data_IF_338330146223
#
_entry.id   IF_338330146223
#
_cell.length_a   1.000
_cell.length_b   1.000
_cell.length_c   1.000
_cell.angle_alpha   90.00
_cell.angle_beta   90.00
_cell.angle_gamma   90.00
#
_symmetry.space_group_name_H-M   'P 1'
#
loop_
_entity.id
_entity.type
_entity.pdbx_description
1 polymer ?
#
# COMPACT_ATOMS: atom_id res chain seq x y z
N UNK A 1 -6.97 5.25 -20.86
CA UNK A 1 -6.33 5.70 -19.99
C UNK A 1 -6.14 7.16 -20.11
N UNK A 2 -6.23 7.58 -18.85
CA UNK A 2 -6.21 9.25 -19.03
C UNK A 2 -4.74 9.80 -18.92
N UNK A 3 -4.69 11.15 -20.05
CA UNK A 3 -3.36 11.68 -20.47
C UNK A 3 -3.17 13.08 -19.95
N UNK A 4 -1.90 13.65 -19.85
CA UNK A 4 -2.04 15.16 -18.89
C UNK A 4 -2.70 15.85 -19.57
N UNK A 5 -3.01 15.48 -20.73
CA UNK A 5 -3.89 16.70 -22.20
C UNK A 5 -5.31 16.83 -21.65
N UNK A 6 -5.41 15.80 -20.61
CA UNK A 6 -7.24 15.48 -20.77
C UNK A 6 -7.43 16.44 -19.51
N UNK A 7 -6.80 16.53 -18.75
CA UNK A 7 -6.55 17.00 -17.11
C UNK A 7 -6.74 18.42 -17.24
N UNK A 8 -7.24 19.17 -16.26
CA UNK A 8 -7.28 21.01 -15.95
C UNK A 8 -5.98 21.39 -15.56
N UNK A 9 -5.70 22.66 -16.39
CA UNK A 9 -4.77 23.34 -16.26
C UNK A 9 -4.04 22.95 -14.81
N UNK A 10 -4.67 23.50 -14.27
CA UNK A 10 -4.18 23.11 -12.39
C UNK A 10 -3.69 21.85 -11.90
N UNK A 11 -4.60 20.92 -12.51
CA UNK A 11 -4.47 19.54 -12.20
C UNK A 11 -2.75 18.65 -12.79
N UNK A 12 -2.87 19.65 -13.98
CA UNK A 12 -1.78 19.19 -14.71
C UNK A 12 -0.80 19.86 -14.29
N UNK A 13 -0.05 21.03 -13.73
CA UNK A 13 0.56 21.53 -13.33
C UNK A 13 0.70 21.33 -11.80
N UNK A 14 0.00 20.77 -11.31
CA UNK A 14 0.55 19.95 -9.88
C UNK A 14 1.02 18.64 -9.93
N UNK A 15 0.58 18.09 -10.77
CA UNK A 15 1.53 16.53 -11.29
C UNK A 15 2.10 16.80 -11.82
N UNK A 16 2.87 17.48 -12.30
CA UNK A 16 4.02 18.32 -13.05
C UNK A 16 5.10 18.69 -12.02
N UNK A 17 4.24 19.43 -11.37
CA UNK A 17 5.30 19.56 -10.11
C UNK A 17 5.57 18.70 -8.88
N UNK A 18 4.70 17.39 -8.59
CA UNK A 18 5.10 16.17 -8.20
C UNK A 18 6.17 15.77 -8.71
N UNK A 19 6.26 15.61 -9.86
CA UNK A 19 6.39 14.93 -10.68
C UNK A 19 8.21 15.42 -10.55
N UNK A 20 8.37 16.52 -10.70
CA UNK A 20 9.78 17.17 -10.72
C UNK A 20 10.51 17.27 -9.21
N UNK A 21 9.69 17.16 -8.40
CA UNK A 21 10.01 17.11 -6.87
C UNK A 21 10.76 15.77 -6.30
N UNK A 22 10.06 14.47 -7.24
CA UNK A 22 10.30 13.13 -7.03
C UNK A 22 11.44 12.91 -6.95
N UNK A 23 12.38 12.20 -6.10
CA UNK A 23 13.76 11.65 -6.14
C UNK A 23 13.96 10.36 -7.62
N UNK A 24 14.76 10.98 -7.86
CA UNK A 24 15.67 9.78 -8.50
C UNK A 24 15.93 8.58 -8.35
N UNK A 25 15.18 7.32 -8.67
CA UNK A 25 15.55 6.24 -7.69
C UNK A 25 16.67 5.84 -8.62
N UNK A 26 17.68 5.21 -8.32
CA UNK A 26 18.54 4.21 -9.13
C UNK A 26 17.35 3.34 -9.56
N UNK A 27 17.33 2.48 -10.74
CA UNK A 27 16.54 1.15 -10.98
C UNK A 27 17.82 -0.11 -10.97
N UNK A 28 18.07 -0.30 -9.56
CA UNK A 28 18.93 -1.42 -9.08
C UNK A 28 18.57 -2.78 -8.81
N UNK A 29 17.01 -2.68 -8.53
CA UNK A 29 16.02 -3.88 -7.56
C UNK A 29 15.16 -4.46 -8.15
N UNK A 30 15.68 -4.98 -9.60
CA UNK A 30 14.81 -6.02 -10.05
C UNK A 30 15.82 -7.29 -9.32
N UNK A 31 14.63 -8.09 -9.01
CA UNK A 31 15.10 -9.42 -8.58
C UNK A 31 14.32 -10.49 -9.69
N UNK A 32 14.93 -11.70 -9.91
CA UNK A 32 14.32 -12.25 -10.99
C UNK A 32 13.48 -13.10 -10.25
N UNK A 33 11.74 -13.31 -10.09
CA UNK A 33 11.28 -14.16 -9.17
C UNK A 33 11.01 -15.40 -9.64
N UNK A 34 10.85 -16.50 -8.38
CA UNK A 34 10.31 -17.39 -9.03
C UNK A 34 9.14 -18.53 -9.18
N UNK A 35 8.38 -18.71 -9.36
CA UNK A 35 7.18 -19.69 -9.58
C UNK A 35 6.06 -18.73 -8.95
N UNK A 36 4.97 -18.02 -9.20
CA UNK A 36 4.20 -17.64 -8.32
C UNK A 36 3.00 -18.36 -7.26
N UNK A 37 3.33 -19.87 -8.02
CA UNK A 37 2.20 -20.58 -7.25
C UNK A 37 3.42 -21.22 -6.29
N UNK A 38 4.38 -20.46 -5.66
CA UNK A 38 5.35 -21.00 -4.79
C UNK A 38 5.59 -19.83 -3.66
N UNK A 39 5.01 -18.50 -3.83
CA UNK A 39 5.13 -17.21 -3.20
C UNK A 39 4.27 -17.23 -2.10
N UNK A 40 4.97 -16.81 -1.29
CA UNK A 40 3.99 -15.93 0.19
C UNK A 40 4.12 -14.45 -0.48
N UNK A 41 2.62 -14.30 -0.19
CA UNK A 41 2.39 -13.09 -0.26
C UNK A 41 1.93 -11.80 0.65
N UNK A 42 2.51 -10.62 0.65
CA UNK A 42 1.65 -9.87 1.41
C UNK A 42 0.88 -8.50 0.79
N UNK A 43 0.50 -7.60 1.47
CA UNK A 43 0.03 -6.40 1.12
C UNK A 43 0.50 -5.41 1.42
N UNK A 44 0.84 -3.86 0.94
CA UNK A 44 1.00 -3.05 1.49
C UNK A 44 0.38 -1.55 0.96
N UNK A 45 -0.06 -1.31 2.08
CA UNK A 45 -1.18 -0.27 1.61
C UNK A 45 -1.17 0.93 1.61
N UNK A 46 -1.26 2.09 1.05
CA UNK A 46 -1.33 3.64 1.25
C UNK A 46 -2.44 4.17 1.77
N UNK A 47 -3.80 3.49 1.95
CA UNK A 47 -4.93 4.01 2.31
C UNK A 47 -5.28 4.35 3.70
N UNK A 48 -3.83 4.43 4.63
CA UNK A 48 -4.30 4.59 5.81
C UNK A 48 -5.57 3.65 6.23
N UNK A 49 -4.76 2.70 6.65
CA UNK A 49 -5.74 1.35 6.95
C UNK A 49 -5.36 1.20 8.41
N UNK A 50 -6.03 0.57 9.29
CA UNK A 50 -6.05 0.65 11.07
C UNK A 50 -7.34 -0.55 11.26
N UNK A 51 -6.53 -0.97 12.68
CA UNK A 51 -7.99 -2.08 13.05
C UNK A 51 -8.42 -0.58 13.98
N UNK A 52 -9.72 -1.26 14.66
CA UNK A 52 -10.17 0.09 15.39
C UNK A 52 -9.58 -0.14 16.95
N UNK A 53 -8.92 -0.54 17.44
CA UNK A 53 -8.38 -0.11 18.88
C UNK A 53 -6.94 0.06 18.16
N UNK A 54 -6.61 -0.03 16.84
CA UNK A 54 -5.06 0.96 16.79
C UNK A 54 -5.14 2.48 16.88
N UNK A 55 -4.32 3.26 17.35
CA UNK A 55 -4.27 5.12 17.09
C UNK A 55 -4.36 5.00 15.75
N UNK A 56 -5.63 6.05 15.07
CA UNK A 56 -5.30 6.87 13.92
C UNK A 56 -4.34 7.37 13.68
N UNK A 57 -4.22 7.34 12.17
CA UNK A 57 -2.85 8.31 11.47
C UNK A 57 -3.02 9.25 11.87
N UNK A 58 -2.14 10.47 12.85
CA UNK A 58 -2.18 11.59 12.72
C UNK A 58 -1.54 12.49 11.30
N UNK A 59 -2.74 13.69 11.25
CA UNK A 59 -2.12 14.05 9.95
C UNK A 59 -0.78 14.99 10.25
N UNK A 60 -0.30 15.44 9.31
CA UNK A 60 1.19 16.58 9.05
C UNK A 60 2.89 15.21 9.00
N UNK A 61 3.40 15.46 9.27
CA UNK A 61 4.52 15.71 9.08
C UNK A 61 5.27 14.05 9.85
N UNK A 62 4.35 14.29 10.50
CA UNK A 62 4.66 12.41 11.38
C UNK A 62 3.92 11.32 10.87
N UNK A 63 3.44 11.34 9.72
CA UNK A 63 2.67 10.48 8.89
C UNK A 63 3.10 9.56 8.30
N UNK A 64 4.70 9.59 8.19
CA UNK A 64 5.16 8.25 8.06
C UNK A 64 5.21 7.13 8.40
N UNK A 65 4.76 6.98 9.81
CA UNK A 65 4.46 5.53 10.56
C UNK A 65 3.08 4.91 9.74
N UNK A 66 3.51 3.37 9.84
CA UNK A 66 2.40 2.06 9.32
C UNK A 66 1.70 2.03 10.36
N UNK A 67 0.94 1.03 10.22
CA UNK A 67 -0.08 0.24 10.79
C UNK A 67 0.57 -1.38 10.37
N UNK A 68 0.42 -2.50 11.24
CA UNK A 68 0.40 -3.89 10.76
C UNK A 68 -1.03 -4.42 11.08
N UNK A 69 -1.33 -5.07 10.20
CA UNK A 69 -2.51 -5.91 9.68
C UNK A 69 -2.48 -6.92 10.06
N UNK A 70 -3.30 -8.12 11.05
CA UNK A 70 -3.27 -9.23 10.67
C UNK A 70 -3.60 -9.66 9.31
N UNK A 71 -3.37 -10.89 8.78
CA UNK A 71 -3.61 -11.49 7.63
C UNK A 71 -4.84 -12.51 7.93
N UNK A 72 -5.15 -12.66 9.04
CA UNK A 72 -6.36 -13.23 9.71
C UNK A 72 -7.66 -12.38 10.02
N UNK A 73 -7.32 -10.72 9.67
CA UNK A 73 -8.14 -9.82 9.71
C UNK A 73 -9.70 -9.78 9.02
N UNK A 74 -10.72 -9.85 8.79
CA UNK A 74 -11.67 -9.18 8.52
C UNK A 74 -11.71 -7.45 7.72
N UNK A 75 -11.31 -7.80 6.33
CA UNK A 75 -11.30 -6.21 5.94
C UNK A 75 -12.05 -5.33 5.77
N UNK A 76 -13.76 -5.86 6.08
CA UNK A 76 -14.69 -4.98 6.39
C UNK A 76 -14.39 -4.53 7.63
N UNK A 77 -14.21 -4.79 8.33
CA UNK A 77 -13.63 -4.29 10.29
C UNK A 77 -12.64 -3.28 9.99
N UNK A 78 -11.81 -2.92 9.41
CA UNK A 78 -10.70 -1.91 9.06
C UNK A 78 -11.26 -0.07 9.33
N UNK A 79 -10.69 0.23 9.63
CA UNK A 79 -10.90 1.88 9.64
C UNK A 79 -9.57 2.44 8.64
N UNK A 80 -10.22 3.61 8.11
CA UNK A 80 -9.71 4.45 7.32
C UNK A 80 -8.92 5.88 7.47
N UNK A 81 -8.16 6.15 7.74
CA UNK A 81 -7.84 7.81 8.23
C UNK A 81 -6.88 7.95 7.24
N UNK A 82 -7.10 8.40 6.03
CA UNK A 82 -6.59 8.70 4.77
C UNK A 82 -6.68 10.16 4.77
N UNK A 83 -6.09 11.27 4.76
CA UNK A 83 -6.31 12.47 4.58
C UNK A 83 -6.65 13.08 3.30
N UNK A 84 -5.92 12.68 1.99
CA UNK A 84 -6.39 12.89 1.15
C UNK A 84 -7.79 13.61 0.51
N UNK A 85 -7.51 15.00 0.28
CA UNK A 85 -9.17 15.45 -0.59
C UNK A 85 -9.40 14.73 -2.06
N UNK A 86 -8.59 14.11 -2.20
CA UNK A 86 -8.41 13.75 -3.79
C UNK A 86 -8.79 12.11 -3.71
N UNK A 87 -8.66 11.38 -2.36
CA UNK A 87 -9.52 10.34 -2.84
C UNK A 87 -10.64 10.25 -2.31
N UNK A 88 -11.04 9.77 -3.40
CA UNK A 88 -12.57 8.91 -3.45
C UNK A 88 -12.77 8.02 -2.56
N UNK A 89 -13.34 8.25 -1.38
CA UNK A 89 -13.97 6.88 -0.09
C UNK A 89 -14.80 5.82 -0.89
N UNK A 90 -15.69 6.60 -1.36
CA UNK A 90 -16.87 5.81 -2.05
C UNK A 90 -16.82 4.14 -2.44
N UNK A 91 -15.48 4.06 -2.93
CA UNK A 91 -15.25 2.35 -3.12
C UNK A 91 -15.20 1.83 -2.23
N UNK A 92 -13.83 2.55 -1.20
CA UNK A 92 -13.69 1.74 -0.24
C UNK A 92 -14.83 1.42 0.70
N UNK A 93 -15.93 1.97 0.90
CA UNK A 93 -17.62 1.86 1.90
C UNK A 93 -18.05 1.02 1.02
N UNK A 94 -17.83 0.66 0.06
CA UNK A 94 -18.50 -0.27 -0.36
C UNK A 94 -17.88 -2.00 -0.56
N UNK A 95 -16.81 -1.64 -0.73
CA UNK A 95 -15.88 -3.00 -0.86
C UNK A 95 -14.24 -2.21 -0.62
N UNK A 96 -13.63 -2.91 0.70
CA UNK A 96 -12.84 -2.64 1.09
C UNK A 96 -11.25 -3.29 0.17
N UNK A 97 -11.57 -4.40 -0.33
CA UNK A 97 -10.94 -5.34 -1.33
C UNK A 97 -10.60 -4.28 -2.68
N UNK A 98 -11.07 -3.11 -2.61
CA UNK A 98 -10.50 -1.96 -3.76
C UNK A 98 -9.24 -1.34 -3.57
N UNK A 99 -9.03 -1.45 -1.90
CA UNK A 99 -7.63 -0.81 -1.66
C UNK A 99 -6.86 -1.77 -0.91
N UNK A 100 -7.57 -3.10 -0.36
CA UNK A 100 -6.87 -4.02 0.43
C UNK A 100 -7.16 -5.25 0.50
N UNK A 101 -6.88 -5.82 -0.95
CA UNK A 101 -7.17 -7.17 -1.39
C UNK A 101 -7.48 -8.43 -0.97
N UNK A 102 -7.49 -8.32 0.23
CA UNK A 102 -7.25 -9.63 0.87
C UNK A 102 -7.63 -10.83 1.02
N UNK A 103 -8.97 -11.08 0.75
CA UNK A 103 -10.43 -11.73 0.32
C UNK A 103 -9.60 -12.41 -0.89
N UNK A 104 -9.35 -11.73 -1.82
CA UNK A 104 -8.63 -11.83 -3.14
C UNK A 104 -7.56 -12.93 -2.91
N UNK A 105 -6.52 -11.96 -2.28
CA UNK A 105 -5.56 -12.91 -1.99
C UNK A 105 -5.54 -14.56 -2.00
N UNK A 106 -6.66 -14.37 -0.87
CA UNK A 106 -6.75 -15.77 -0.03
C UNK A 106 -6.95 -16.70 -0.66
N UNK A 107 -7.93 -16.48 -1.54
CA UNK A 107 -9.23 -17.44 -2.88
C UNK A 107 -7.99 -17.83 -3.84
N UNK A 108 -7.07 -16.68 -4.17
CA UNK A 108 -5.77 -17.19 -5.45
C UNK A 108 -4.53 -17.68 -4.56
N UNK A 109 -4.84 -17.75 -3.48
CA UNK A 109 -3.80 -19.00 -2.60
C UNK A 109 -4.41 -20.62 -2.17
N UNK A 110 -6.17 -20.84 -2.11
CA UNK A 110 -6.69 -21.59 -2.36
C UNK A 110 -6.95 -22.88 -3.63
N UNK A 111 -6.81 -21.58 -4.92
CA UNK A 111 -6.70 -21.65 -5.98
C UNK A 111 -5.40 -22.17 -6.65
N UNK A 112 -4.33 -21.88 -5.82
CA UNK A 112 -2.66 -22.41 -6.08
C UNK A 112 -2.11 -21.40 -6.95
N UNK A 113 -2.41 -20.03 -7.31
CA UNK A 113 -2.40 -19.63 -7.57
C UNK A 113 -0.86 -18.62 -7.52
N UNK A 114 -1.43 -18.58 -6.15
CA UNK A 114 0.08 -17.96 -4.74
C UNK A 114 0.30 -19.37 -4.20
N UNK A 115 1.35 -19.28 -3.53
CA UNK A 115 1.66 -20.18 -2.77
C UNK A 115 0.97 -19.84 -1.25
N UNK A 116 0.92 -18.60 -0.61
CA UNK A 116 0.72 -18.52 0.58
C UNK A 116 0.32 -16.85 0.62
N UNK A 117 -0.57 -16.66 1.48
CA UNK A 117 -0.94 -15.59 2.06
C UNK A 117 0.07 -14.88 3.40
N UNK A 118 0.68 -13.94 3.36
CA UNK A 118 1.18 -13.96 4.77
C UNK A 118 0.44 -13.65 6.00
N UNK A 119 0.96 -13.94 7.31
CA UNK A 119 0.69 -13.22 8.40
C UNK A 119 0.39 -11.94 8.93
N UNK A 120 1.20 -10.90 7.93
CA UNK A 120 1.17 -9.72 8.66
C UNK A 120 1.31 -9.09 7.16
N UNK A 121 0.28 -7.55 7.21
CA UNK A 121 0.60 -7.36 6.10
C UNK A 121 0.42 -5.37 6.32
N UNK A 122 0.97 -3.98 5.26
CA UNK A 122 0.70 -3.06 6.17
C UNK A 122 0.29 -2.05 5.34
N UNK A 123 -0.09 -1.14 6.44
CA UNK A 123 -0.52 0.01 5.67
C UNK A 123 0.07 1.20 6.15
N UNK A 124 0.00 2.30 5.42
CA UNK A 124 0.73 3.64 5.52
C UNK A 124 -0.76 5.05 5.24
N UNK A 125 -0.56 6.34 5.45
CA UNK A 125 -1.01 7.36 5.06
C UNK A 125 -1.19 7.56 3.99
N UNK A 126 -0.07 7.57 3.12
CA UNK A 126 0.34 7.50 1.46
C UNK A 126 0.49 8.93 1.01
N UNK A 127 0.07 9.97 1.99
CA UNK A 127 0.13 11.13 2.13
C UNK A 127 1.33 12.06 2.09
N UNK A 128 2.52 11.89 2.91
CA UNK A 128 3.66 12.61 2.98
C UNK A 128 4.90 12.05 1.98
N UNK A 129 4.77 13.96 1.34
CA UNK A 129 5.70 14.09 0.38
C UNK A 129 7.17 14.64 0.95
N UNK A 130 8.15 14.70 0.81
CA UNK A 130 8.77 13.65 -1.12
C UNK A 130 9.12 12.06 -0.27
N UNK A 131 9.21 11.20 -1.09
CA UNK A 131 8.89 9.71 -0.87
C UNK A 131 10.04 9.33 0.11
N UNK A 132 11.09 9.79 -0.01
CA UNK A 132 11.87 9.61 0.91
C UNK A 132 11.98 9.52 2.52
N UNK A 133 10.57 9.80 3.16
CA UNK A 133 10.58 10.17 3.64
C UNK A 133 10.29 8.99 4.66
N UNK A 134 9.85 7.98 3.86
CA UNK A 134 9.09 6.60 4.04
C UNK A 134 10.73 5.61 4.14
N UNK A 135 12.40 6.38 3.88
CA UNK A 135 13.24 5.16 3.50
C UNK A 135 13.32 4.43 4.93
N UNK A 136 13.16 5.02 6.27
CA UNK A 136 13.45 4.40 7.43
C UNK A 136 12.74 2.86 7.72
N UNK A 137 10.92 3.46 7.66
CA UNK A 137 10.06 2.80 7.76
C UNK A 137 10.10 1.26 6.46
N UNK A 138 10.34 1.81 5.85
CA UNK A 138 10.69 0.69 4.26
C UNK A 138 11.29 -0.30 4.31
N UNK A 139 12.52 0.19 5.16
CA UNK A 139 13.99 -1.19 5.25
C UNK A 139 13.22 -1.58 6.83
N UNK A 140 12.51 -1.10 7.91
CA UNK A 140 12.01 -1.65 9.03
C UNK A 140 10.98 -3.50 8.48
N UNK A 141 10.58 -2.15 7.56
CA UNK A 141 9.17 -3.25 7.30
C UNK A 141 9.81 -4.34 6.30
N UNK A 142 10.61 -4.15 5.23
CA UNK A 142 11.65 -5.11 4.81
C UNK A 142 12.41 -5.77 5.43
N UNK A 143 12.41 -6.32 6.65
CA UNK A 143 13.01 -6.58 8.14
C UNK A 143 11.58 -7.67 8.22
N UNK A 144 10.81 -7.06 8.62
CA UNK A 144 9.22 -7.59 9.23
C UNK A 144 8.99 -9.11 7.94
N UNK A 145 9.04 -8.19 6.62
CA UNK A 145 8.68 -9.13 5.21
C UNK A 145 9.41 -10.17 5.30
N UNK A 146 11.20 -10.18 5.70
CA UNK A 146 11.80 -11.22 5.36
C UNK A 146 11.38 -12.01 7.14
N UNK A 147 10.84 -11.52 7.79
CA UNK A 147 11.15 -12.77 9.56
C UNK A 147 9.48 -13.44 8.98
N UNK A 148 8.46 -12.70 7.90
CA UNK A 148 7.52 -13.75 7.90
C UNK A 148 7.45 -14.61 6.44
N UNK A 149 8.86 -14.48 5.91
CA UNK A 149 9.15 -15.06 4.58
C UNK A 149 8.24 -14.80 3.39
N UNK A 150 8.20 -13.39 2.77
CA UNK A 150 7.25 -12.76 2.25
C UNK A 150 8.44 -13.18 1.03
N UNK A 151 8.02 -13.51 -0.13
CA UNK A 151 8.54 -13.44 -1.51
C UNK A 151 8.33 -12.26 -2.42
N UNK A 152 6.57 -11.93 -2.55
CA UNK A 152 6.51 -10.80 -2.86
C UNK A 152 5.48 -9.88 -2.24
N UNK A 153 5.71 -8.53 -2.56
CA UNK A 153 4.28 -7.71 -2.09
C UNK A 153 3.64 -7.06 -3.14
N UNK A 154 2.43 -7.02 -3.19
CA UNK A 154 1.36 -6.42 -3.66
C UNK A 154 1.22 -4.70 -3.17
N UNK A 155 1.46 -3.98 -3.95
CA UNK A 155 1.64 -2.38 -3.38
C UNK A 155 0.40 -1.51 -4.52
N UNK A 156 -0.22 -1.20 -3.45
CA UNK A 156 -1.91 -0.44 -3.35
C UNK A 156 -1.71 0.70 -3.40
N UNK A 157 -1.34 1.73 -4.19
CA UNK A 157 -1.37 3.24 -4.12
C UNK A 157 -2.34 3.54 -4.28
N UNK A 158 -2.66 4.32 -3.04
CA UNK A 158 -4.36 5.43 -3.22
C UNK A 158 -3.51 6.68 -2.88
#
# INVERSE_FOLDING_TARGET
>A
MARLSDLTEHERDHLLSMRDQAPRLEPKAWVKPGPLSEMRVAIISTAGLHQADDPAFAPGEGATGYRVIPGYVNPASLMMSHISVNFDRSGFRRDSEVVFPLARLRELAQAGHIGSVADFHYSFMGAPFPPTRFESKAREIAGLLRRDRVDAAVLMPV
#
